data_IF_745516678396
#
_entry.id   IF_745516678396
#
_cell.length_a   1.000
_cell.length_b   1.000
_cell.length_c   1.000
_cell.angle_alpha   90.00
_cell.angle_beta   90.00
_cell.angle_gamma   90.00
#
_symmetry.space_group_name_H-M   'P 1'
#
loop_
_entity.id
_entity.type
_entity.pdbx_description
1 polymer ?
#
# COMPACT_ATOMS: atom_id res chain seq x y z
N UNK A 1 -26.59 10.42 15.82
CA UNK A 1 -25.24 11.25 15.73
C UNK A 1 -24.37 10.36 15.79
N UNK A 2 -23.48 10.64 15.06
CA UNK A 2 -22.01 9.75 14.74
C UNK A 2 -21.32 10.42 15.19
N UNK A 3 -20.40 10.26 16.65
CA UNK A 3 -19.25 10.75 17.13
C UNK A 3 -17.89 10.21 16.40
N UNK A 4 -17.18 10.84 15.31
CA UNK A 4 -16.02 10.68 14.86
C UNK A 4 -15.08 10.83 15.71
N UNK A 5 -14.34 9.85 16.06
CA UNK A 5 -12.62 9.98 16.64
C UNK A 5 -11.70 9.85 15.31
N UNK A 6 -11.31 11.31 15.27
CA UNK A 6 -10.03 10.53 14.15
C UNK A 6 -8.83 11.10 14.43
N UNK A 7 -8.53 10.20 14.88
CA UNK A 7 -6.83 10.78 15.16
C UNK A 7 -6.13 10.95 14.32
N UNK A 8 -6.29 12.28 13.86
CA UNK A 8 -5.25 12.73 12.70
C UNK A 8 -3.78 12.91 13.53
N UNK A 9 -3.04 12.36 13.27
CA UNK A 9 -1.58 12.71 13.51
C UNK A 9 -0.75 13.29 12.15
N UNK A 10 -0.44 14.65 12.06
CA UNK A 10 0.10 15.45 11.33
C UNK A 10 1.32 14.96 10.88
N UNK A 11 1.31 13.94 10.05
CA UNK A 11 3.16 13.92 9.67
C UNK A 11 3.72 14.41 8.82
N UNK A 12 4.82 14.49 8.86
CA UNK A 12 5.85 15.29 8.14
C UNK A 12 5.92 15.05 5.88
N UNK A 13 6.13 16.27 5.69
CA UNK A 13 5.90 16.49 4.43
C UNK A 13 6.83 15.55 3.32
N UNK A 14 6.20 15.08 2.41
CA UNK A 14 6.27 13.98 1.51
C UNK A 14 5.51 12.48 1.98
N UNK A 15 4.27 12.30 2.23
CA UNK A 15 3.33 11.17 2.33
C UNK A 15 2.45 11.57 1.34
N UNK A 16 2.18 10.25 0.71
CA UNK A 16 1.34 10.34 -0.73
C UNK A 16 0.25 9.41 -0.23
N UNK A 17 0.42 8.20 0.53
CA UNK A 17 -0.69 6.91 0.84
C UNK A 17 -0.46 7.22 2.10
N UNK A 18 -1.61 6.79 3.00
CA UNK A 18 -1.60 6.56 4.48
C UNK A 18 -2.51 5.57 4.67
N UNK A 19 -2.57 4.51 5.14
CA UNK A 19 -3.63 3.98 5.65
C UNK A 19 -4.47 4.67 7.38
N UNK A 20 -5.08 4.61 7.13
CA UNK A 20 -6.01 5.36 8.43
C UNK A 20 -7.73 4.89 9.03
N UNK A 21 -7.23 4.32 10.52
CA UNK A 21 -8.11 3.60 10.77
C UNK A 21 -9.30 5.11 11.56
N UNK A 22 -10.54 4.88 10.69
CA UNK A 22 -11.00 5.45 11.57
C UNK A 22 -12.42 4.85 12.24
N UNK A 23 -12.57 5.46 13.01
CA UNK A 23 -13.35 4.58 14.72
C UNK A 23 -14.62 5.58 14.46
N UNK A 24 -16.25 5.05 13.89
CA UNK A 24 -17.10 5.60 14.31
C UNK A 24 -18.41 5.40 14.95
N UNK A 25 -18.91 5.68 15.98
CA UNK A 25 -19.72 5.33 16.41
C UNK A 25 -21.03 5.16 16.34
N UNK A 26 -21.55 4.51 16.46
CA UNK A 26 -23.11 4.33 15.93
C UNK A 26 -24.05 4.17 17.04
N UNK A 27 -24.86 5.44 16.87
CA UNK A 27 -25.39 5.63 18.70
C UNK A 27 -26.81 4.77 18.71
N UNK A 28 -27.17 4.28 17.43
CA UNK A 28 -28.59 3.44 17.10
C UNK A 28 -28.08 1.98 17.26
N UNK A 29 -27.30 1.50 16.66
CA UNK A 29 -26.53 0.21 17.05
C UNK A 29 -25.68 0.43 18.28
N UNK A 30 -25.26 0.83 18.87
CA UNK A 30 -24.63 0.74 20.12
C UNK A 30 -23.24 0.14 20.05
N UNK A 31 -22.53 0.54 19.06
CA UNK A 31 -21.41 -0.77 18.66
C UNK A 31 -20.58 0.52 17.44
N UNK A 32 -19.14 0.75 17.94
CA UNK A 32 -17.83 0.89 16.84
C UNK A 32 -18.01 0.15 16.06
N UNK A 33 -18.20 1.12 14.77
CA UNK A 33 -17.41 0.54 13.20
C UNK A 33 -16.41 1.21 12.88
N UNK A 34 -15.79 0.06 12.52
CA UNK A 34 -14.21 0.56 12.48
C UNK A 34 -14.12 0.70 10.22
N UNK A 35 -13.56 1.35 9.92
CA UNK A 35 -13.21 2.41 8.71
C UNK A 35 -11.75 2.04 8.30
N UNK A 36 -11.25 1.15 7.18
CA UNK A 36 -10.38 1.38 7.18
C UNK A 36 -10.05 1.94 5.39
N UNK A 37 -8.70 3.35 4.96
CA UNK A 37 -9.42 4.01 4.05
C UNK A 37 -7.70 4.26 3.72
N UNK A 38 -7.51 4.42 2.38
CA UNK A 38 -5.78 5.22 1.91
C UNK A 38 -6.18 6.40 1.78
N UNK A 39 -5.34 7.35 2.50
CA UNK A 39 -5.34 8.50 2.00
C UNK A 39 -4.41 8.79 0.80
N UNK A 40 -4.53 9.43 -0.37
CA UNK A 40 -3.56 10.14 -1.36
C UNK A 40 -3.47 11.44 -0.92
N UNK A 41 -2.01 11.96 -1.01
CA UNK A 41 -1.88 13.00 -0.68
C UNK A 41 -1.97 13.84 -1.80
N UNK A 42 -2.21 15.25 -1.57
CA UNK A 42 -1.70 16.25 -2.80
C UNK A 42 -0.45 16.43 -3.48
N UNK A 43 0.41 16.06 -2.79
CA UNK A 43 1.71 15.84 -3.05
C UNK A 43 1.82 15.15 -3.66
N UNK A 44 1.43 14.06 -4.14
CA UNK A 44 1.74 12.94 -5.39
C UNK A 44 1.54 13.70 -6.70
N UNK A 45 0.78 15.11 -6.40
CA UNK A 45 0.45 15.93 -8.14
C UNK A 45 1.48 16.73 -7.81
N UNK A 46 1.93 17.58 -6.74
CA UNK A 46 2.92 18.45 -6.76
C UNK A 46 4.11 18.27 -6.97
N UNK A 47 4.81 16.93 -6.58
CA UNK A 47 5.76 16.20 -6.99
C UNK A 47 6.11 16.06 -8.07
N UNK A 48 4.89 16.03 -9.39
CA UNK A 48 5.43 15.43 -10.39
C UNK A 48 4.95 14.04 -10.44
N UNK A 49 4.54 13.10 -9.40
CA UNK A 49 4.97 11.64 -9.28
C UNK A 49 3.65 10.94 -10.62
N UNK A 50 1.98 11.69 -10.27
CA UNK A 50 0.96 11.31 -11.19
C UNK A 50 1.73 11.96 -12.62
N UNK A 51 2.29 13.06 -12.91
CA UNK A 51 2.06 13.04 -13.99
C UNK A 51 3.97 12.18 -14.96
N UNK A 52 4.17 11.61 -13.76
CA UNK A 52 5.33 10.75 -14.23
C UNK A 52 5.22 8.84 -14.38
N UNK A 53 4.04 8.41 -13.40
CA UNK A 53 3.87 7.27 -13.53
C UNK A 53 2.67 6.83 -14.76
N UNK A 54 2.74 6.25 -15.30
CA UNK A 54 2.08 5.72 -16.43
C UNK A 54 0.72 5.15 -15.59
N UNK A 55 -0.42 5.47 -16.39
CA UNK A 55 -2.03 4.33 -15.64
C UNK A 55 -1.71 3.39 -15.30
N UNK A 56 -1.03 2.21 -16.38
CA UNK A 56 -1.11 0.75 -15.35
C UNK A 56 -0.26 0.86 -13.94
N UNK A 57 0.69 1.58 -13.63
CA UNK A 57 1.77 1.17 -12.61
C UNK A 57 0.80 2.12 -11.64
N UNK A 58 0.64 2.99 -11.99
CA UNK A 58 -0.34 3.98 -10.59
C UNK A 58 -1.46 3.12 -10.43
N UNK A 59 -2.56 2.25 -11.27
CA UNK A 59 -3.79 1.40 -10.73
C UNK A 59 -2.60 0.15 -10.16
N UNK A 60 -1.79 -0.21 -11.00
CA UNK A 60 -1.30 -1.41 -10.03
C UNK A 60 -0.83 -0.96 -9.03
N UNK A 61 -0.09 0.07 -8.22
CA UNK A 61 -0.09 0.63 -7.24
C UNK A 61 -0.98 0.87 -6.33
N UNK A 62 -2.00 1.41 -6.47
CA UNK A 62 -3.25 1.51 -6.05
C UNK A 62 -4.14 0.40 -5.34
N UNK A 63 -4.16 -0.85 -6.48
CA UNK A 63 -4.19 -2.01 -5.81
C UNK A 63 -3.67 -2.83 -4.86
N UNK A 64 -2.14 -2.64 -5.02
CA UNK A 64 -1.47 -3.11 -4.09
C UNK A 64 -1.28 -2.70 -2.75
N UNK A 65 -1.46 -1.30 -2.91
CA UNK A 65 -2.05 -0.46 -1.52
C UNK A 65 -3.25 -0.71 -0.98
N UNK A 66 -4.17 -1.34 -1.36
CA UNK A 66 -4.91 -1.77 -0.65
C UNK A 66 -5.01 -3.11 0.10
N UNK A 67 -3.98 -3.40 0.05
CA UNK A 67 -3.63 -4.91 0.64
C UNK A 67 -2.50 -4.82 1.82
N UNK A 68 -1.93 -3.29 1.79
CA UNK A 68 -1.06 -2.82 2.94
C UNK A 68 -1.58 -2.99 4.13
N UNK A 69 -0.65 -3.01 5.40
CA UNK A 69 -1.05 -2.98 6.37
C UNK A 69 -0.23 -1.81 6.73
N UNK A 70 -0.05 -1.01 8.05
CA UNK A 70 0.35 0.11 8.04
C UNK A 70 2.00 0.21 8.35
N UNK A 71 2.39 -0.30 8.09
CA UNK A 71 4.04 -0.89 7.65
C UNK A 71 4.50 -0.29 6.23
N UNK A 72 2.79 -0.50 5.63
CA UNK A 72 3.48 -0.21 4.22
C UNK A 72 3.59 -1.84 3.21
N UNK A 73 3.57 -3.05 3.90
CA UNK A 73 3.64 -4.26 3.47
C UNK A 73 2.58 -5.24 3.28
N UNK A 74 3.17 -5.96 2.52
CA UNK A 74 1.77 -6.72 1.95
C UNK A 74 2.24 -7.81 1.40
N UNK A 75 1.46 -9.33 1.46
CA UNK A 75 1.51 -10.45 0.91
C UNK A 75 0.65 -10.95 0.21
N UNK A 76 -0.22 -10.38 -0.78
CA UNK A 76 -1.24 -11.41 -1.61
C UNK A 76 -0.43 -11.42 -2.57
N UNK A 77 -1.09 -13.30 -2.36
CA UNK A 77 -0.55 -13.57 -3.39
C UNK A 77 -1.03 -13.24 -5.33
N UNK A 78 -0.56 -14.10 -5.90
CA UNK A 78 -0.74 -13.44 -7.61
C UNK A 78 -1.95 -14.03 -8.19
N UNK A 79 -2.68 -14.62 -7.67
CA UNK A 79 -4.16 -14.56 -7.78
C UNK A 79 -5.15 -13.63 -7.22
N UNK A 80 -4.90 -13.03 -5.94
CA UNK A 80 -5.87 -12.41 -5.36
C UNK A 80 -5.30 -11.00 -5.82
N UNK A 81 -4.20 -10.49 -6.21
CA UNK A 81 -3.75 -9.44 -7.16
C UNK A 81 -4.33 -9.31 -8.44
N UNK A 82 -4.59 -10.42 -9.33
CA UNK A 82 -5.06 -10.75 -10.69
C UNK A 82 -6.76 -9.95 -10.24
N UNK A 83 -7.38 -11.01 -9.88
CA UNK A 83 -8.66 -10.80 -9.37
C UNK A 83 -8.63 -9.28 -9.16
N UNK A 84 -7.96 -8.61 -8.31
CA UNK A 84 -8.29 -7.32 -7.95
C UNK A 84 -7.86 -6.31 -9.04
N UNK A 85 -7.06 -6.59 -9.76
CA UNK A 85 -6.41 -6.27 -11.02
C UNK A 85 -7.57 -5.93 -12.00
N UNK A 86 -8.54 -7.22 -11.93
CA UNK A 86 -9.18 -7.86 -13.20
C UNK A 86 -8.78 -7.96 -14.17
N UNK A 87 -7.62 -8.66 -14.10
CA UNK A 87 -6.54 -9.68 -15.15
C UNK A 87 -6.34 -10.83 -14.63
N UNK A 88 -5.75 -11.91 -15.77
CA UNK A 88 -4.83 -13.14 -15.39
C UNK A 88 -3.63 -12.50 -14.83
N UNK A 89 -3.34 -13.95 -13.99
CA UNK A 89 -2.06 -14.03 -13.40
C UNK A 89 -0.58 -13.52 -14.45
N UNK A 90 -0.97 -13.90 -15.66
CA UNK A 90 0.38 -13.14 -16.53
C UNK A 90 0.48 -11.80 -16.15
N UNK A 91 -0.67 -11.62 -16.76
CA UNK A 91 -0.87 -9.50 -17.02
C UNK A 91 -0.47 -9.33 -15.81
N UNK A 92 -1.01 -9.51 -14.31
CA UNK A 92 -0.72 -9.45 -13.34
C UNK A 92 0.84 -8.83 -12.65
N UNK A 93 1.44 -10.74 -13.32
CA UNK A 93 2.87 -10.52 -12.60
C UNK A 93 3.48 -9.26 -13.91
N UNK A 94 3.40 -9.20 -15.20
CA UNK A 94 3.62 -7.90 -15.92
C UNK A 94 3.51 -6.91 -15.47
N UNK A 95 2.32 -6.39 -14.93
CA UNK A 95 2.14 -4.80 -13.67
C UNK A 95 2.72 -5.06 -13.49
N UNK A 96 3.42 -6.02 -12.34
CA UNK A 96 3.90 -6.11 -11.01
C UNK A 96 5.41 -5.47 -11.48
N UNK A 97 5.74 -5.97 -12.00
CA UNK A 97 7.17 -6.41 -12.78
C UNK A 97 7.42 -4.99 -13.25
N UNK A 98 6.54 -4.25 -13.72
CA UNK A 98 6.73 -3.35 -14.65
C UNK A 98 6.76 -1.70 -13.33
N UNK A 99 5.81 -1.99 -12.33
CA UNK A 99 5.92 -1.23 -11.70
C UNK A 99 6.97 -1.15 -10.87
N UNK A 100 7.92 -2.24 -10.26
CA UNK A 100 9.04 -2.05 -9.59
C UNK A 100 9.95 -1.82 -10.41
N UNK A 101 10.42 -2.24 -11.90
CA UNK A 101 11.10 -1.07 -12.48
C UNK A 101 11.15 0.28 -12.44
N UNK A 102 9.76 0.68 -12.08
CA UNK A 102 9.39 2.44 -12.27
C UNK A 102 10.19 2.72 -11.40
N UNK A 103 10.92 4.12 -11.53
CA UNK A 103 11.64 4.57 -10.76
C UNK A 103 11.36 6.30 -11.11
N UNK A 104 11.03 6.90 -9.83
CA UNK A 104 10.52 8.56 -9.57
C UNK A 104 11.94 9.19 -8.66
N UNK A 105 12.08 10.02 -9.96
CA UNK A 105 13.03 10.57 -9.27
C UNK A 105 14.73 9.82 -8.96
N UNK A 106 14.90 8.50 -9.67
CA UNK A 106 16.03 7.52 -9.71
C UNK A 106 15.68 6.58 -8.73
N UNK A 107 14.38 7.35 -7.71
CA UNK A 107 14.04 5.88 -6.97
C UNK A 107 12.85 5.07 -7.06
N UNK A 108 12.69 3.79 -6.41
CA UNK A 108 11.71 2.64 -6.55
C UNK A 108 10.49 3.13 -5.74
N UNK A 109 9.35 2.87 -6.50
CA UNK A 109 8.03 3.78 -5.46
C UNK A 109 7.78 1.75 -4.95
N UNK A 110 7.62 0.97 -5.47
CA UNK A 110 7.91 -0.37 -4.91
C UNK A 110 8.81 -1.13 -5.03
N UNK A 111 9.25 -1.86 -3.31
CA UNK A 111 10.21 -3.02 -3.20
C UNK A 111 9.04 -4.17 -3.73
N UNK A 112 9.88 -5.10 -4.73
CA UNK A 112 9.32 -6.94 -4.40
C UNK A 112 10.58 -7.44 -3.78
N UNK A 113 10.06 -8.28 -3.12
CA UNK A 113 11.07 -8.98 -2.49
C UNK A 113 10.70 -10.21 -2.39
N UNK A 114 11.17 -11.48 -3.16
CA UNK A 114 10.81 -13.09 -3.07
C UNK A 114 11.12 -13.74 -1.84
N UNK A 115 10.68 -14.42 -1.35
CA UNK A 115 10.91 -15.11 0.46
C UNK A 115 10.03 -16.60 -0.26
N UNK A 116 11.28 -17.69 0.30
CA UNK A 116 11.41 -18.95 0.32
C UNK A 116 10.48 -19.38 1.49
N UNK A 117 9.88 -19.97 2.17
CA UNK A 117 9.23 -20.45 3.30
C UNK A 117 9.44 -22.02 2.85
N UNK A 118 10.21 -23.12 3.63
CA UNK A 118 10.12 -24.04 4.27
C UNK A 118 8.95 -24.73 4.76
N UNK A 119 7.96 -25.54 4.51
CA UNK A 119 6.78 -26.00 5.38
C UNK A 119 8.00 -27.63 5.87
N UNK A 120 6.65 -27.99 7.19
CA UNK A 120 7.48 -29.06 8.01
C UNK A 120 7.43 -29.84 7.42
N UNK A 121 7.10 -30.28 6.08
CA UNK A 121 7.40 -31.58 4.92
C UNK A 121 8.15 -31.23 4.08
N UNK A 122 9.22 -30.54 3.93
CA UNK A 122 10.26 -29.71 2.85
C UNK A 122 9.85 -29.20 1.89
N UNK A 123 8.56 -28.67 1.75
CA UNK A 123 8.07 -28.43 0.61
C UNK A 123 8.42 -26.38 0.61
N UNK A 124 9.21 -26.11 -0.33
CA UNK A 124 9.67 -24.89 -0.41
C UNK A 124 8.08 -23.72 -1.52
N UNK A 125 7.37 -23.12 -0.63
CA UNK A 125 6.64 -22.48 -1.29
C UNK A 125 7.27 -20.47 -1.24
N UNK A 126 7.02 -20.27 -2.56
CA UNK A 126 7.12 -19.00 -2.48
C UNK A 126 6.19 -17.71 -2.20
N UNK A 127 6.73 -16.61 -1.88
CA UNK A 127 5.65 -15.58 -1.49
C UNK A 127 6.73 -14.15 -1.86
N UNK A 128 5.81 -13.53 -2.00
CA UNK A 128 6.51 -12.03 -2.34
C UNK A 128 5.87 -11.35 -1.66
N UNK A 129 7.08 -10.84 -1.07
CA UNK A 129 6.29 -9.68 -0.33
C UNK A 129 6.75 -7.89 -0.81
N UNK A 130 5.68 -7.20 -0.87
CA UNK A 130 5.77 -5.97 -1.38
C UNK A 130 5.68 -4.85 -0.87
N UNK A 131 6.59 -4.04 -0.82
CA UNK A 131 6.88 -2.56 0.30
C UNK A 131 6.93 -1.72 -0.42
N UNK A 132 5.78 -0.20 -0.56
CA UNK A 132 5.92 0.60 -0.56
C UNK A 132 6.99 1.73 -0.42
N UNK A 133 8.00 1.73 -1.13
CA UNK A 133 9.08 2.54 -0.88
C UNK A 133 9.09 4.18 -0.46
N UNK A 134 9.39 4.76 0.86
CA UNK A 134 9.23 5.90 1.65
C UNK A 134 10.46 6.89 1.06
N UNK A 135 11.87 6.18 0.21
CA UNK A 135 12.53 6.82 -0.26
C UNK A 135 12.18 7.25 -1.14
N UNK A 136 11.22 7.52 -1.87
CA UNK A 136 11.06 8.05 -3.95
C UNK A 136 10.37 9.40 -2.93
N UNK A 137 10.66 9.50 -1.58
CA UNK A 137 9.92 10.81 -1.03
C UNK A 137 8.23 10.71 -1.34
N UNK A 138 8.06 9.31 -1.58
CA UNK A 138 6.01 8.91 -0.92
C UNK A 138 6.37 7.73 -0.17
N UNK A 139 6.02 8.13 1.41
CA UNK A 139 6.27 8.28 2.57
C UNK A 139 4.36 7.66 2.59
N UNK A 140 4.18 6.21 2.86
CA UNK A 140 3.12 5.98 2.26
C UNK A 140 2.28 5.94 3.62
N UNK A 141 3.64 5.62 4.56
CA UNK A 141 3.09 5.14 6.30
C UNK A 141 3.69 6.02 6.95
N UNK A 142 3.39 6.72 7.77
CA UNK A 142 4.04 7.14 9.15
C UNK A 142 4.67 6.00 10.05
N UNK A 143 5.42 5.33 9.86
CA UNK A 143 6.49 4.86 10.92
C UNK A 143 6.38 6.50 12.13
N UNK A 144 5.70 5.99 13.32
CA UNK A 144 6.06 6.63 13.99
C UNK A 144 7.33 5.74 14.55
N UNK A 145 8.44 6.54 14.31
CA UNK A 145 9.97 5.97 15.03
C UNK A 145 9.12 5.88 16.43
N UNK A 146 9.24 4.61 16.92
CA UNK A 146 8.87 4.26 18.19
C UNK A 146 10.43 5.31 18.96
N UNK A 147 10.01 6.41 19.53
CA UNK A 147 11.01 6.84 20.59
C UNK A 147 10.76 5.67 21.44
N UNK A 148 12.33 5.63 21.59
CA UNK A 148 13.18 4.69 22.83
C UNK A 148 12.64 5.49 23.80
#
# INVERSE_FOLDING_TARGET
MKTTASATKTGPEGKLLTIQLEQEFDVLQKRWDTRVYIKLYLAARTSGLLASISDRDWRTLTVISTFMNQRGECYPSQAALARALGVNRATANRRIQSLARFRFQGRPVLLLQHQYKATKTGRQYHTNRYTIMPSSGLRIFDRKDKAD
#
